data_IF_630735190267
#
_entry.id   IF_630735190267
#
_cell.length_a   1.000
_cell.length_b   1.000
_cell.length_c   1.000
_cell.angle_alpha   90.00
_cell.angle_beta   90.00
_cell.angle_gamma   90.00
#
_symmetry.space_group_name_H-M   'P 1'
#
loop_
_entity.id
_entity.type
_entity.pdbx_description
1 polymer ?
#
# COMPACT_ATOMS: atom_id res chain seq x y z
N UNK A 1 -3.22 11.88 0.12
CA UNK A 1 -1.80 12.59 -0.77
C UNK A 1 -0.96 11.65 -0.95
N UNK A 2 -0.92 10.39 -1.96
CA UNK A 2 0.46 9.32 -2.31
C UNK A 2 1.06 10.23 -2.90
N UNK A 3 2.48 9.67 -2.78
CA UNK A 3 3.74 10.44 -3.70
C UNK A 3 3.23 9.94 -5.19
N UNK A 4 2.20 9.09 -5.33
CA UNK A 4 1.67 8.74 -6.73
C UNK A 4 0.56 9.84 -6.90
N UNK A 5 -0.01 10.67 -5.88
CA UNK A 5 -1.16 10.73 -6.08
C UNK A 5 -2.59 10.22 -6.35
N UNK A 6 -3.22 10.15 -7.05
CA UNK A 6 -4.69 9.44 -6.57
C UNK A 6 -4.27 8.34 -7.54
N UNK A 7 -4.35 6.87 -6.67
CA UNK A 7 -4.27 5.80 -7.54
C UNK A 7 -4.64 4.52 -6.83
N UNK A 8 -5.24 3.65 -7.20
CA UNK A 8 -6.01 2.16 -7.11
C UNK A 8 -5.44 1.57 -5.67
N UNK A 9 -5.67 1.08 -5.53
CA UNK A 9 -4.92 0.18 -4.19
C UNK A 9 -5.94 -0.97 -3.49
N UNK A 10 -4.86 -2.33 -3.30
CA UNK A 10 -5.23 -2.99 -2.40
C UNK A 10 -5.01 -2.99 -1.17
N UNK A 11 -5.95 -3.17 -0.07
CA UNK A 11 -6.45 -3.07 1.33
C UNK A 11 -6.02 -4.61 2.05
N UNK A 12 -4.86 -4.90 2.45
CA UNK A 12 -4.14 -6.12 3.09
C UNK A 12 -4.54 -6.12 4.42
N UNK A 13 -4.56 -6.95 4.74
CA UNK A 13 -4.05 -7.41 6.03
C UNK A 13 -3.36 -8.53 6.44
N UNK A 14 -1.64 -8.29 6.52
CA UNK A 14 -0.93 -9.38 6.46
C UNK A 14 -0.77 -10.42 7.73
N UNK A 15 -0.98 -11.62 7.55
CA UNK A 15 -0.09 -12.11 8.83
C UNK A 15 1.17 -12.08 8.96
N UNK A 16 1.40 -11.44 10.19
CA UNK A 16 2.70 -10.96 10.81
C UNK A 16 3.26 -11.78 11.83
N UNK A 17 3.99 -12.88 11.53
CA UNK A 17 4.73 -13.85 12.41
C UNK A 17 5.68 -13.55 13.02
N UNK A 18 6.32 -12.07 13.17
CA UNK A 18 7.43 -11.10 14.20
C UNK A 18 6.65 -10.44 14.77
N UNK A 19 7.14 -10.55 16.09
CA UNK A 19 7.06 -9.16 17.45
C UNK A 19 7.47 -7.97 16.45
N UNK A 20 6.99 -6.95 16.26
CA UNK A 20 7.74 -6.18 16.17
C UNK A 20 8.15 -4.92 17.31
N UNK A 21 8.38 -3.81 16.52
CA UNK A 21 8.58 -2.88 17.57
C UNK A 21 8.04 -2.56 18.77
N UNK A 22 6.89 -2.54 18.79
CA UNK A 22 5.88 -2.05 19.17
C UNK A 22 4.57 -3.47 19.48
N UNK A 23 3.89 -3.61 20.39
CA UNK A 23 3.44 -4.54 21.01
C UNK A 23 1.75 -4.03 20.26
N UNK A 24 1.13 -4.70 19.06
CA UNK A 24 0.19 -4.96 18.22
C UNK A 24 -0.58 -4.80 18.80
N UNK A 25 -1.45 -4.44 19.40
CA UNK A 25 -3.12 -4.60 20.06
C UNK A 25 -4.36 -4.34 18.74
N UNK A 26 -4.01 -5.37 17.88
CA UNK A 26 -5.17 -5.61 16.77
C UNK A 26 -4.24 -5.39 15.15
N UNK A 27 -5.63 -4.96 14.46
CA UNK A 27 -5.29 -5.18 12.89
C UNK A 27 -4.36 -4.08 12.45
N UNK A 28 -2.79 -4.32 11.49
CA UNK A 28 -2.35 -3.98 10.69
C UNK A 28 -3.01 -4.03 9.45
N UNK A 29 -3.58 -2.84 8.62
CA UNK A 29 -3.94 -2.89 7.65
C UNK A 29 -2.55 -1.85 6.63
N UNK A 30 -2.34 -2.44 5.30
CA UNK A 30 -1.53 -1.74 4.51
C UNK A 30 -2.40 -1.61 2.89
N UNK A 31 -1.90 -0.66 2.70
CA UNK A 31 -2.47 0.05 1.30
C UNK A 31 -1.25 -0.53 0.24
N UNK A 32 -1.42 -1.05 -0.22
CA UNK A 32 -0.60 -1.13 -1.60
C UNK A 32 -1.32 -0.64 -2.86
N UNK A 33 -0.36 -0.36 -3.86
CA UNK A 33 -0.74 0.20 -5.08
C UNK A 33 -1.44 -0.98 -6.25
N UNK A 34 -2.33 -1.12 -6.67
CA UNK A 34 -3.26 -1.66 -7.75
C UNK A 34 -2.67 -2.09 -9.13
N UNK A 35 -1.11 -2.41 -8.80
CA UNK A 35 -0.30 -2.81 -9.86
C UNK A 35 0.58 -4.07 -9.79
N UNK A 36 1.32 -4.16 -10.79
CA UNK A 36 2.20 -5.59 -10.36
C UNK A 36 3.06 -5.06 -9.42
N UNK A 37 3.48 -3.76 -8.95
CA UNK A 37 4.99 -3.56 -8.33
C UNK A 37 4.10 -3.90 -6.58
N UNK A 38 2.96 -3.50 -6.41
CA UNK A 38 2.31 -3.59 -5.37
C UNK A 38 2.88 -2.96 -4.38
N UNK A 39 3.73 -1.51 -4.86
CA UNK A 39 3.91 -0.67 -3.82
C UNK A 39 3.15 -0.43 -2.49
N UNK A 40 3.90 -0.66 -1.25
CA UNK A 40 3.23 0.16 0.47
C UNK A 40 3.18 1.82 -0.13
N UNK A 41 1.88 2.55 -0.48
CA UNK A 41 1.61 3.55 -0.11
C UNK A 41 1.36 4.04 1.42
N UNK A 42 0.56 3.53 2.03
CA UNK A 42 0.07 3.61 3.59
C UNK A 42 0.32 2.88 4.35
N UNK A 43 0.20 2.82 5.65
CA UNK A 43 0.02 1.40 6.53
C UNK A 43 -0.24 2.17 7.94
N UNK A 44 -1.33 1.58 7.98
CA UNK A 44 -2.25 1.65 9.92
C UNK A 44 -2.16 0.96 10.36
N UNK A 45 -1.85 0.71 11.80
CA UNK A 45 -1.79 -0.29 12.87
C UNK A 45 -2.36 0.30 14.15
N UNK A 46 -2.95 -0.38 14.89
CA UNK A 46 -3.81 0.02 15.90
C UNK A 46 -3.03 -0.39 17.12
N UNK A 47 -2.15 0.58 18.41
CA UNK A 47 -1.30 0.26 19.35
C UNK A 47 -2.28 0.40 20.43
N UNK A 48 -1.82 0.19 21.46
CA UNK A 48 -2.10 -0.06 22.74
C UNK A 48 -3.03 1.79 23.44
N UNK A 49 -2.27 2.21 23.19
CA UNK A 49 -2.43 4.17 22.92
C UNK A 49 -2.40 4.84 21.70
N UNK A 50 -2.92 3.74 20.89
CA UNK A 50 -3.52 4.92 19.61
C UNK A 50 -3.35 3.94 18.49
N UNK A 51 -2.52 4.80 17.49
CA UNK A 51 -1.85 4.44 16.11
C UNK A 51 -1.14 4.53 15.46
N UNK A 52 -0.46 3.96 15.17
CA UNK A 52 0.86 4.32 14.15
C UNK A 52 0.28 4.47 12.63
N UNK A 53 0.91 5.47 12.17
CA UNK A 53 0.26 5.55 10.25
C UNK A 53 1.24 6.01 10.07
N UNK A 54 2.01 5.33 8.67
CA UNK A 54 2.76 5.51 8.00
C UNK A 54 2.32 5.63 6.54
N UNK A 55 2.84 6.88 5.59
CA UNK A 55 2.92 7.19 4.56
C UNK A 55 4.18 7.04 3.83
N UNK A 56 4.17 6.95 2.26
CA UNK A 56 5.37 6.32 1.33
C UNK A 56 5.80 7.80 1.51
N UNK A 57 7.22 8.09 1.20
CA UNK A 57 7.41 9.72 1.34
C UNK A 57 8.75 9.32 0.03
N UNK A 58 9.38 8.65 -0.32
CA UNK A 58 9.85 8.03 -1.09
C UNK A 58 10.09 6.46 -1.76
N UNK A 59 10.38 6.18 -3.35
CA UNK A 59 10.60 4.61 -3.69
C UNK A 59 11.38 4.60 -4.64
N UNK A 60 11.81 3.59 -4.53
CA UNK A 60 13.16 3.36 -5.54
C UNK A 60 13.00 1.65 -6.01
N UNK A 61 12.77 1.13 -7.43
CA UNK A 61 13.00 0.20 -7.30
C UNK A 61 13.07 -0.32 -8.53
N UNK A 62 14.73 -0.42 -9.06
CA UNK A 62 14.92 -0.41 -10.65
C UNK A 62 14.23 -2.22 -11.19
N UNK A 63 13.80 -3.40 -10.31
CA UNK A 63 13.35 -4.04 -10.76
C UNK A 63 11.85 -3.97 -11.31
N UNK A 64 11.22 -2.96 -10.62
CA UNK A 64 9.59 -2.75 -11.20
C UNK A 64 9.54 -1.09 -11.49
N UNK A 65 9.69 -1.43 -13.06
CA UNK A 65 9.64 0.52 -13.90
C UNK A 65 8.18 0.37 -14.10
N UNK A 66 7.44 -0.21 -13.98
CA UNK A 66 5.82 -0.02 -14.15
C UNK A 66 4.74 0.28 -12.38
N UNK A 67 5.71 1.07 -11.53
CA UNK A 67 5.09 1.21 -10.35
C UNK A 67 3.83 2.53 -10.70
N UNK A 68 3.65 3.25 -11.92
CA UNK A 68 2.70 3.78 -12.80
C UNK A 68 3.09 3.85 -13.74
N UNK A 69 2.05 2.96 -14.86
CA UNK A 69 1.80 3.37 -16.24
C UNK A 69 0.62 2.91 -16.53
N UNK A 70 0.49 4.19 -17.86
CA UNK A 70 -0.48 4.48 -18.52
C UNK A 70 -1.66 3.13 -19.15
N UNK A 71 -2.52 2.44 -18.24
CA UNK A 71 -3.80 1.47 -18.22
C UNK A 71 -4.52 1.62 -17.00
N UNK A 72 -4.97 2.16 -16.84
CA UNK A 72 -6.45 2.49 -16.44
C UNK A 72 -7.48 2.94 -17.08
N UNK A 73 -7.88 2.88 -17.89
CA UNK A 73 -8.69 3.81 -19.31
C UNK A 73 -8.77 2.63 -20.29
N UNK A 74 -8.59 1.20 -21.13
CA UNK A 74 -8.50 0.83 -21.74
C UNK A 74 -9.26 -0.57 -21.70
N UNK A 75 -10.43 -0.74 -21.47
CA UNK A 75 -11.05 -2.37 -21.23
C UNK A 75 -12.70 -2.23 -20.62
N UNK A 76 -13.06 -1.27 -21.29
CA UNK A 76 -14.71 -1.59 -21.48
C UNK A 76 -15.38 -0.28 -22.15
N UNK A 77 -15.52 -1.06 -23.67
CA UNK A 77 -16.83 -1.12 -25.20
C UNK A 77 -16.83 -1.84 -25.73
N UNK A 78 -17.00 -3.27 -25.76
CA UNK A 78 -17.45 -3.85 -26.82
C UNK A 78 -18.86 -3.40 -27.67
N UNK A 79 -18.76 -3.00 -28.90
CA UNK A 79 -19.26 -3.32 -29.66
C UNK A 79 -18.60 -2.81 -31.11
#
# INVERSE_FOLDING_TARGET
>A
NSLFGEVDTLKVMPKMDFKGLYDKDGDTVFWLTDDNCRVPIAINSKIMIGSLTADLVSYTNPACHRALGPESGQGAAGR
#
